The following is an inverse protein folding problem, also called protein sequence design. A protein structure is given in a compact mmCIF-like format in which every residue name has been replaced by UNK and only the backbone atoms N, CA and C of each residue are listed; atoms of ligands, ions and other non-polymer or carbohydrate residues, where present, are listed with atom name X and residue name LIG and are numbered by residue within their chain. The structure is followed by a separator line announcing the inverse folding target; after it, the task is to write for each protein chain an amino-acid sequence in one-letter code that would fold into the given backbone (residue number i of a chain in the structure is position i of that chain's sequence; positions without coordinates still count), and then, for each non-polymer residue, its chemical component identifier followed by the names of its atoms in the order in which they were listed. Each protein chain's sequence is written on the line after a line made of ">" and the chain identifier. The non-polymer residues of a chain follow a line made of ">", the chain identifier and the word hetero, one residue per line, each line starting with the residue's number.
data_IF_172842478461
#
_entry.id   IF_172842478461
#
_cell.length_a   1.000
_cell.length_b   1.000
_cell.length_c   1.000
_cell.angle_alpha   90.00
_cell.angle_beta   90.00
_cell.angle_gamma   90.00
#
_symmetry.space_group_name_H-M   'P 1'
#
loop_
_entity.id
_entity.type
_entity.pdbx_description
1 polymer ?
#
# COMPACT_ATOMS: atom_id res chain seq x y z
N UNK A 1 21.32 3.63 -17.25
CA UNK A 1 19.97 3.85 -16.61
C UNK A 1 20.22 2.54 -15.82
N UNK A 2 19.99 2.94 -14.16
CA UNK A 2 19.86 2.05 -12.98
C UNK A 2 18.73 1.44 -13.10
N UNK A 3 18.67 0.05 -13.35
CA UNK A 3 17.69 -0.70 -13.54
C UNK A 3 16.74 0.32 -12.34
N UNK A 4 15.04 -0.15 -12.59
CA UNK A 4 14.21 0.17 -11.19
C UNK A 4 13.70 -1.03 -10.44
N UNK A 5 14.08 -1.28 -9.51
CA UNK A 5 13.91 -2.09 -8.24
C UNK A 5 12.82 -2.59 -8.50
N UNK A 6 10.98 -2.10 -8.85
CA UNK A 6 10.49 -2.36 -8.64
C UNK A 6 9.83 -3.21 -10.03
N UNK A 7 10.66 -3.09 -10.61
CA UNK A 7 10.25 -3.94 -12.22
C UNK A 7 10.72 -5.16 -11.73
N UNK A 8 11.81 -5.97 -11.05
CA UNK A 8 11.82 -7.24 -10.52
C UNK A 8 11.21 -8.15 -9.81
N UNK A 9 10.28 -7.11 -9.00
CA UNK A 9 9.09 -7.45 -7.92
C UNK A 9 7.66 -8.30 -8.29
N UNK A 10 7.84 -7.99 -9.58
CA UNK A 10 6.12 -8.18 -9.97
C UNK A 10 5.40 -9.21 -9.44
N UNK A 11 6.37 -10.39 -9.79
CA UNK A 11 5.94 -11.92 -8.58
C UNK A 11 5.88 -11.55 -7.41
N UNK A 12 6.47 -11.06 -6.70
CA UNK A 12 6.24 -10.22 -5.09
C UNK A 12 4.95 -9.92 -5.18
N UNK A 13 5.00 -8.85 -5.74
CA UNK A 13 2.76 -7.94 -6.01
C UNK A 13 2.22 -8.78 -6.03
N UNK A 14 2.34 -9.41 -7.27
CA UNK A 14 1.38 -10.65 -7.25
C UNK A 14 1.08 -11.95 -6.41
N UNK A 15 1.85 -12.06 -5.82
CA UNK A 15 1.69 -12.99 -4.60
C UNK A 15 1.25 -12.26 -3.43
N UNK A 16 1.79 -11.40 -2.86
CA UNK A 16 1.32 -11.01 -1.91
C UNK A 16 -0.18 -9.92 -1.84
N UNK A 17 -0.25 -8.64 -2.87
CA UNK A 17 -1.20 -8.29 -2.55
C UNK A 17 -2.76 -8.68 -2.92
N UNK A 18 -3.06 -9.70 -2.71
CA UNK A 18 -4.34 -10.48 -2.08
C UNK A 18 -4.27 -10.43 -0.80
N UNK A 19 -3.38 -10.38 0.08
CA UNK A 19 -3.06 -10.39 1.61
C UNK A 19 -3.81 -9.52 2.32
N UNK A 20 -3.92 -8.22 1.75
CA UNK A 20 -4.99 -7.14 1.91
C UNK A 20 -5.91 -6.69 2.61
N UNK A 21 -7.03 -7.40 0.99
CA UNK A 21 -8.84 -6.88 1.11
C UNK A 21 -9.26 -8.16 0.84
N UNK A 22 -10.60 -8.14 1.48
CA UNK A 22 -11.70 -9.18 0.75
C UNK A 22 -12.37 -8.00 -0.30
N UNK A 23 -12.38 -8.85 -1.39
CA UNK A 23 -13.50 -8.10 -2.49
C UNK A 23 -14.55 -7.85 -2.13
N UNK A 24 -15.84 -8.07 -1.23
CA UNK A 24 -16.98 -8.14 -0.78
C UNK A 24 -16.56 -6.83 -0.30
N UNK A 25 -15.57 -6.39 0.63
CA UNK A 25 -15.10 -4.78 1.93
C UNK A 25 -14.80 -3.65 0.31
N UNK A 26 -13.81 -4.35 -0.41
CA UNK A 26 -14.06 -3.45 -1.44
C UNK A 26 -15.35 -2.51 -2.41
N UNK A 27 -16.17 -3.55 -2.89
CA UNK A 27 -17.45 -3.61 -3.17
C UNK A 27 -17.80 -2.47 -2.51
N UNK A 28 -18.33 -2.93 -0.91
CA UNK A 28 -19.32 -2.19 0.36
C UNK A 28 -18.09 -1.02 0.14
N UNK A 29 -17.08 -0.57 0.22
CA UNK A 29 -16.47 1.03 -0.20
C UNK A 29 -16.72 1.47 -1.41
N UNK A 30 -16.83 0.91 -2.32
CA UNK A 30 -17.07 1.78 -3.81
C UNK A 30 -19.00 2.36 -3.23
N UNK A 31 -19.71 1.54 -3.07
CA UNK A 31 -21.24 1.70 -2.78
C UNK A 31 -21.51 2.46 -1.75
N UNK A 32 -21.13 1.72 -0.20
CA UNK A 32 -21.55 2.58 0.96
C UNK A 32 -20.65 3.81 1.24
N UNK A 33 -19.41 3.83 1.37
CA UNK A 33 -18.50 4.62 1.84
C UNK A 33 -18.32 5.98 0.57
N UNK A 34 -17.72 5.76 -0.37
CA UNK A 34 -17.61 7.03 -1.49
C UNK A 34 -18.75 6.65 -1.98
N UNK A 35 -20.04 5.87 -2.49
CA UNK A 35 -20.90 5.83 -2.71
C UNK A 35 -21.18 6.63 -4.54
N UNK A 36 -20.07 5.36 -4.83
CA UNK A 36 -19.67 5.53 -6.68
C UNK A 36 -20.87 4.86 -6.98
N UNK A 37 -21.95 5.88 -7.85
CA UNK A 37 -23.69 5.25 -8.36
C UNK A 37 -23.11 5.61 -10.39
N UNK A 38 -21.95 6.08 -10.31
CA UNK A 38 -22.09 6.66 -11.71
C UNK A 38 -21.00 6.36 -12.33
N UNK A 39 -20.30 6.15 -13.64
CA UNK A 39 -19.48 5.79 -14.61
C UNK A 39 -18.44 7.29 -14.02
N UNK A 40 -17.18 6.72 -13.34
CA UNK A 40 -15.97 7.64 -12.74
C UNK A 40 -14.58 7.34 -13.99
N UNK A 41 -13.67 8.17 -14.29
CA UNK A 41 -12.67 8.44 -14.80
C UNK A 41 -11.55 8.03 -13.35
N UNK A 42 -11.06 7.15 -13.18
CA UNK A 42 -9.49 7.14 -12.16
C UNK A 42 -8.56 7.14 -12.72
N UNK A 43 -7.82 8.13 -11.61
CA UNK A 43 -5.88 8.08 -12.01
C UNK A 43 -5.70 6.85 -10.57
N UNK A 44 -4.61 6.50 -11.04
CA UNK A 44 -3.77 5.85 -9.80
C UNK A 44 -2.40 6.32 -10.48
N UNK A 45 -1.74 6.81 -9.19
CA UNK A 45 -0.49 6.78 -8.91
C UNK A 45 0.58 5.94 -8.58
N UNK A 46 1.60 5.82 -9.17
CA UNK A 46 2.32 4.13 -8.74
C UNK A 46 1.36 2.89 -8.82
N UNK A 47 0.96 3.00 -9.40
CA UNK A 47 -0.06 2.12 -10.20
C UNK A 47 0.53 0.21 -10.40
N UNK A 48 2.20 0.38 -9.99
CA UNK A 48 2.45 -0.78 -10.42
C UNK A 48 1.88 -1.43 -12.22
N UNK A 49 1.51 -3.14 -11.67
CA UNK A 49 1.13 -4.09 -12.77
C UNK A 49 -0.93 -3.33 -12.64
N UNK A 50 -1.47 -2.83 -12.36
CA UNK A 50 -2.62 -2.12 -11.92
C UNK A 50 -3.43 -2.99 -11.07
N UNK A 51 -2.89 -3.56 -10.18
CA UNK A 51 -3.71 -4.33 -8.58
C UNK A 51 -5.01 -3.47 -8.52
N UNK A 52 -5.25 -2.49 -8.39
CA UNK A 52 -6.52 -1.31 -7.90
C UNK A 52 -6.94 -1.19 -9.19
N UNK A 53 -6.38 -1.18 -10.35
CA UNK A 53 -7.53 -1.43 -11.52
C UNK A 53 -8.25 -2.68 -11.86
N UNK A 54 -7.65 -3.79 -11.61
CA UNK A 54 -8.19 -4.99 -11.35
C UNK A 54 -9.21 -5.32 -10.51
N UNK A 55 -9.15 -4.67 -9.12
CA UNK A 55 -9.94 -4.41 -8.53
C UNK A 55 -11.30 -3.91 -8.33
N UNK A 56 -11.07 -2.76 -8.54
CA UNK A 56 -12.12 -1.83 -8.62
C UNK A 56 -13.38 -1.41 -9.70
N UNK A 57 -12.40 -2.23 -11.40
CA UNK A 57 -13.13 -1.85 -12.37
C UNK A 57 -14.72 -3.08 -12.37
N UNK A 58 -14.41 -4.13 -11.91
CA UNK A 58 -15.29 -4.90 -11.88
C UNK A 58 -16.55 -4.79 -11.29
N UNK A 59 -16.09 -3.62 -9.52
CA UNK A 59 -17.19 -3.61 -8.93
C UNK A 59 -17.83 -1.56 -9.69
N UNK A 60 -16.95 -1.27 -10.16
CA UNK A 60 -17.67 0.44 -10.79
C UNK A 60 -18.68 0.60 -11.59
N UNK A 61 -19.36 1.18 -11.83
CA UNK A 61 -20.75 1.27 -12.93
C UNK A 61 -19.96 1.18 -14.14
N UNK A 62 -20.63 0.63 -14.97
CA UNK A 62 -20.48 0.28 -16.61
C UNK A 62 -19.73 1.38 -16.87
N UNK A 63 -18.78 1.88 -18.27
CA UNK A 63 -18.70 3.13 -18.95
C UNK A 63 -17.34 3.38 -17.74
N UNK A 64 -16.83 2.77 -16.20
CA UNK A 64 -16.33 3.76 -15.67
C UNK A 64 -14.60 3.50 -16.28
N UNK A 65 -13.67 4.31 -16.32
CA UNK A 65 -11.97 4.10 -17.16
C UNK A 65 -10.98 4.26 -16.50
N UNK A 66 -9.71 3.69 -16.53
CA UNK A 66 -8.96 3.57 -15.83
C UNK A 66 -7.63 4.07 -16.13
N UNK A 67 -6.45 5.00 -15.56
CA UNK A 67 -5.27 5.45 -15.94
C UNK A 67 -4.32 5.25 -15.24
N UNK A 68 -3.36 4.24 -15.24
CA UNK A 68 -2.53 3.64 -14.65
C UNK A 68 -1.19 5.19 -14.85
N UNK A 69 -0.17 5.26 -13.63
CA UNK A 69 0.72 5.70 -13.99
C UNK A 69 1.99 5.19 -12.88
N UNK A 70 2.74 4.65 -13.86
CA UNK A 70 4.10 3.99 -12.91
C UNK A 70 5.64 4.30 -13.74
N UNK A 71 6.57 4.85 -12.83
CA UNK A 71 8.06 4.73 -13.61
C UNK A 71 8.33 3.73 -14.22
N UNK A 72 8.20 2.49 -13.85
CA UNK A 72 8.51 0.97 -13.96
C UNK A 72 8.68 0.18 -15.16
N UNK A 73 9.15 0.18 -16.30
CA UNK A 73 8.61 -0.14 -17.52
C UNK A 73 8.11 -1.49 -17.64
N UNK A 74 8.65 -2.37 -16.96
CA UNK A 74 7.90 -3.43 -17.16
C UNK A 74 7.01 -3.64 -16.34
N UNK A 75 6.65 -3.25 -15.39
CA UNK A 75 5.53 -3.51 -14.56
C UNK A 75 4.58 -2.56 -15.55
N UNK A 76 4.68 -1.41 -16.40
CA UNK A 76 3.90 -1.25 -17.22
C UNK A 76 3.55 -1.79 -18.55
N UNK A 77 4.27 -2.55 -18.99
CA UNK A 77 4.36 -3.62 -20.28
C UNK A 77 3.47 -4.66 -19.21
N UNK A 78 3.60 -5.18 -18.15
CA UNK A 78 2.97 -6.28 -17.80
C UNK A 78 1.37 -5.82 -17.91
N UNK A 79 1.50 -4.94 -17.32
CA UNK A 79 -0.14 -4.30 -16.77
C UNK A 79 -1.00 -4.09 -18.58
N UNK A 80 -0.46 -3.77 -19.11
CA UNK A 80 -1.06 -3.44 -20.36
C UNK A 80 -1.41 -5.09 -21.01
N UNK A 81 -0.23 -5.86 -20.77
CA UNK A 81 -0.58 -7.24 -21.34
C UNK A 81 -1.73 -7.84 -20.26
N UNK A 82 -2.25 -8.13 -19.11
CA UNK A 82 -3.31 -7.95 -18.55
C UNK A 82 -4.41 -7.45 -19.13
N UNK A 83 -4.24 -6.33 -19.10
CA UNK A 83 -5.61 -5.64 -19.57
C UNK A 83 -6.40 -5.52 -20.60
N UNK A 84 -5.11 -6.08 -21.83
CA UNK A 84 -5.45 -5.87 -23.34
C UNK A 84 -6.56 -7.54 -23.23
N UNK A 85 -6.83 -8.35 -22.18
CA UNK A 85 -7.56 -9.45 -22.29
C UNK A 85 -8.81 -9.07 -21.30
N UNK A 86 -8.76 -8.12 -21.17
CA UNK A 86 -9.93 -7.93 -19.88
C UNK A 86 -10.75 -6.44 -20.67
N UNK A 87 -12.76 -6.68 -20.85
CA UNK A 87 -13.42 -5.54 -21.31
C UNK A 87 -13.18 -4.00 -20.69
N UNK A 88 -12.35 -3.81 -20.39
CA UNK A 88 -12.15 -2.54 -19.65
C UNK A 88 -11.71 -1.20 -20.36
N UNK A 89 -11.91 -0.51 -20.39
CA UNK A 89 -11.39 0.90 -20.74
C UNK A 89 -10.15 1.54 -19.54
N UNK A 90 -9.49 1.46 -20.34
CA UNK A 90 -7.74 1.32 -19.52
C UNK A 90 -6.50 2.31 -20.61
N UNK A 91 -6.01 2.65 -19.18
CA UNK A 91 -4.88 3.23 -20.41
C UNK A 91 -3.63 3.51 -18.99
N UNK A 92 -2.58 3.11 -19.74
CA UNK A 92 -1.04 2.94 -18.82
C UNK A 92 0.25 3.63 -19.40
N UNK A 93 0.71 4.34 -18.39
CA UNK A 93 1.56 5.41 -18.85
C UNK A 93 2.98 5.17 -18.04
N UNK A 94 3.98 5.16 -18.96
CA UNK A 94 5.36 4.87 -18.37
C UNK A 94 6.18 6.38 -17.78
N UNK A 95 5.66 6.79 -16.73
CA UNK A 95 6.32 8.13 -16.66
C UNK A 95 6.76 8.56 -15.08
N UNK A 96 7.59 9.24 -14.60
CA UNK A 96 8.37 9.93 -13.26
C UNK A 96 6.84 10.96 -12.56
N UNK A 97 6.43 10.23 -11.75
CA UNK A 97 5.18 11.16 -11.40
C UNK A 97 5.55 12.48 -10.81
N UNK A 98 6.78 12.88 -10.40
CA UNK A 98 7.15 14.06 -10.01
C UNK A 98 7.66 15.07 -10.65
N UNK A 99 7.75 14.93 -11.98
CA UNK A 99 8.00 15.53 -13.30
C UNK A 99 6.75 15.32 -14.25
N UNK A 100 5.70 14.70 -13.74
CA UNK A 100 4.36 14.91 -15.11
C UNK A 100 3.69 15.39 -14.65
N UNK A 101 3.01 16.75 -15.40
CA UNK A 101 2.11 17.76 -15.40
C UNK A 101 0.72 16.96 -15.87
N UNK A 102 -0.05 16.71 -14.92
CA UNK A 102 -1.44 16.11 -15.19
C UNK A 102 -2.51 17.38 -15.52
N UNK A 103 -3.47 17.24 -16.09
CA UNK A 103 -4.63 18.08 -16.52
C UNK A 103 -5.48 17.46 -15.95
N UNK A 104 -6.19 18.29 -15.26
CA UNK A 104 -7.53 18.33 -13.96
C UNK A 104 -8.92 17.83 -15.07
N UNK A 105 -8.64 16.43 -15.29
CA UNK A 105 -9.84 15.81 -15.77
C UNK A 105 -10.74 14.51 -15.45
N UNK A 106 -10.16 14.27 -14.27
CA UNK A 106 -9.76 12.49 -13.52
C UNK A 106 -11.66 12.88 -12.62
N UNK A 107 -12.30 11.71 -12.09
CA UNK A 107 -13.10 12.40 -11.10
C UNK A 107 -12.31 11.45 -9.67
N UNK A 108 -11.72 10.51 -9.70
CA UNK A 108 -11.05 10.13 -8.99
C UNK A 108 -9.55 9.98 -9.00
N UNK A 109 -8.45 10.08 -7.80
CA UNK A 109 -7.81 9.66 -8.07
C UNK A 109 -6.66 9.15 -6.92
N UNK A 110 -6.27 7.66 -7.03
CA UNK A 110 -5.87 6.59 -5.82
C UNK A 110 -4.23 6.44 -6.03
N UNK A 111 -3.35 6.21 -5.09
CA UNK A 111 -2.19 5.43 -4.73
C UNK A 111 -2.37 4.61 -3.82
N UNK A 112 -1.64 3.64 -4.38
CA UNK A 112 -1.59 2.38 -3.38
C UNK A 112 0.02 2.00 -2.98
N UNK A 113 -0.36 1.83 -1.91
CA UNK A 113 1.73 1.18 -1.41
C UNK A 113 2.32 2.26 -2.20
N UNK A 114 2.23 3.50 -2.10
CA UNK A 114 3.20 4.38 -3.25
C UNK A 114 3.95 5.52 -2.25
N UNK A 115 3.14 6.04 -1.68
CA UNK A 115 3.37 7.36 -0.89
C UNK A 115 4.59 7.36 0.19
N UNK A 116 4.51 5.77 0.87
CA UNK A 116 5.45 5.43 1.43
C UNK A 116 6.74 5.56 0.77
N UNK A 117 7.09 5.37 -0.53
CA UNK A 117 8.32 5.44 -1.14
C UNK A 117 8.71 7.08 -1.28
N UNK A 118 7.60 7.71 -1.11
CA UNK A 118 8.02 9.41 -1.60
C UNK A 118 8.68 10.24 -0.63
N UNK A 119 9.63 10.80 -1.00
CA UNK A 119 10.59 11.90 0.31
C UNK A 119 9.58 13.15 0.44
N UNK A 120 8.40 13.37 -0.45
CA UNK A 120 7.81 14.31 -0.19
C UNK A 120 6.33 14.29 -0.62
N UNK A 121 5.94 13.44 0.00
CA UNK A 121 4.25 13.39 -0.17
C UNK A 121 3.26 13.68 -0.20
N UNK A 122 3.44 14.55 0.29
CA UNK A 122 2.78 16.19 0.48
C UNK A 122 2.30 16.70 -0.96
N UNK A 123 3.74 16.88 -1.64
CA UNK A 123 3.91 17.00 -3.09
C UNK A 123 2.91 16.22 -3.95
N UNK A 124 3.30 15.02 -3.79
CA UNK A 124 2.60 14.18 -4.38
C UNK A 124 0.96 14.25 -4.56
N UNK A 125 0.46 14.12 -2.86
CA UNK A 125 -1.36 14.72 -2.75
C UNK A 125 -1.32 15.73 -3.92
N UNK A 126 -0.85 16.78 -3.44
CA UNK A 126 -0.86 17.98 -4.39
C UNK A 126 -1.25 17.69 -5.59
N UNK A 127 -0.46 16.87 -6.19
CA UNK A 127 -0.89 16.67 -7.77
C UNK A 127 -1.72 15.84 -7.77
N UNK A 128 -1.74 15.15 -7.11
CA UNK A 128 -3.62 14.01 -6.80
C UNK A 128 -4.84 14.82 -6.74
N UNK A 129 -4.94 15.94 -6.38
CA UNK A 129 -5.86 16.85 -5.52
C UNK A 129 -5.97 17.41 -6.87
N UNK A 130 -4.66 18.53 -8.09
CA UNK A 130 -5.07 18.98 -8.73
C UNK A 130 -5.15 18.12 -10.05
N UNK A 131 -5.45 17.19 -10.00
CA UNK A 131 -5.57 16.15 -11.38
C UNK A 131 -7.09 15.58 -11.08
N UNK A 132 -7.98 15.82 -10.08
CA UNK A 132 -8.92 15.80 -9.60
C UNK A 132 -10.12 17.02 -9.89
N UNK A 133 -11.12 16.74 -10.55
CA UNK A 133 -12.12 17.82 -10.88
C UNK A 133 -12.72 17.85 -9.47
N UNK A 134 -13.58 18.99 -9.41
CA UNK A 134 -14.36 19.79 -8.35
C UNK A 134 -15.20 19.12 -7.81
N UNK A 135 -15.25 18.74 -6.71
CA UNK A 135 -16.31 17.39 -5.62
C UNK A 135 -15.77 15.91 -6.34
N UNK A 136 -14.87 15.77 -7.07
CA UNK A 136 -14.31 14.59 -7.22
C UNK A 136 -13.28 13.97 -5.89
N UNK A 137 -12.60 12.42 -5.93
CA UNK A 137 -12.34 12.28 -4.42
C UNK A 137 -10.67 11.92 -5.14
N UNK A 138 -9.65 12.01 -3.92
CA UNK A 138 -8.82 11.74 -3.52
C UNK A 138 -8.67 10.40 -2.78
N UNK A 139 -8.21 8.90 -3.15
CA UNK A 139 -8.02 7.87 -2.03
C UNK A 139 -6.75 7.51 -1.96
N UNK A 140 -6.71 7.38 -0.59
CA UNK A 140 -5.23 6.50 -0.91
C UNK A 140 -4.89 5.24 0.18
N UNK A 141 -4.33 4.09 -0.27
CA UNK A 141 -3.91 2.96 0.44
C UNK A 141 -2.50 2.93 0.61
N UNK A 142 -2.61 3.29 2.02
CA UNK A 142 -1.22 3.16 2.61
C UNK A 142 -1.06 2.62 3.40
N UNK A 143 -0.09 1.63 3.83
CA UNK A 143 0.64 0.97 4.73
C UNK A 143 0.71 2.10 6.52
N UNK A 144 0.47 1.01 7.21
CA UNK A 144 0.94 1.32 9.07
C UNK A 144 2.01 -0.14 9.15
N UNK A 145 3.04 -0.16 8.84
CA UNK A 145 4.23 -0.95 9.05
C UNK A 145 4.28 -1.67 10.35
N UNK A 146 3.75 -0.26 10.93
CA UNK A 146 4.17 -1.44 12.26
C UNK A 146 3.33 -2.12 12.80
N UNK A 147 1.70 -1.96 12.78
CA UNK A 147 0.68 -2.31 12.71
C UNK A 147 0.59 -3.32 12.08
N UNK A 148 1.48 -3.66 10.62
CA UNK A 148 1.20 -4.49 10.10
C UNK A 148 2.07 -5.56 10.34
N UNK A 149 3.46 -5.01 10.89
CA UNK A 149 4.27 -6.42 11.69
C UNK A 149 3.68 -7.05 13.06
N UNK A 150 2.70 -6.25 13.62
CA UNK A 150 2.24 -6.54 15.14
C UNK A 150 1.34 -7.33 14.85
N UNK A 151 0.49 -7.21 14.08
CA UNK A 151 -0.78 -7.60 13.67
C UNK A 151 -0.92 -9.04 13.42
N UNK A 152 -0.44 -9.85 14.04
CA UNK A 152 -0.02 -11.39 13.69
C UNK A 152 -0.11 -11.91 15.14
N UNK A 153 -0.52 -13.26 15.31
CA UNK A 153 -0.70 -14.27 15.86
C UNK A 153 -0.26 -15.58 15.80
N UNK A 154 1.32 -16.06 16.03
CA UNK A 154 1.72 -17.92 15.91
C UNK A 154 1.45 -18.20 17.16
N UNK A 155 0.26 -19.50 16.83
CA UNK A 155 0.29 -20.54 18.29
C UNK A 155 1.12 -21.19 18.69
N UNK A 156 1.49 -21.06 19.81
CA UNK A 156 2.49 -21.79 20.91
C UNK A 156 3.74 -21.16 21.37
N UNK A 157 3.48 -20.04 20.99
CA UNK A 157 4.78 -18.59 20.90
C UNK A 157 4.75 -17.56 21.40
N UNK A 158 4.84 -16.99 22.27
CA UNK A 158 4.97 -15.79 23.24
C UNK A 158 4.83 -14.63 22.18
N UNK A 159 4.13 -13.44 22.03
CA UNK A 159 4.57 -12.46 20.83
C UNK A 159 5.80 -11.61 21.17
N UNK A 160 5.97 -11.21 22.31
CA UNK A 160 7.51 -10.60 22.93
C UNK A 160 8.20 -10.94 22.66
N UNK A 161 8.82 -12.88 21.90
CA UNK A 161 9.81 -13.72 21.73
C UNK A 161 10.24 -13.29 20.58
N UNK A 162 9.06 -12.88 19.51
CA UNK A 162 9.36 -13.14 17.78
C UNK A 162 8.92 -11.15 17.29
N UNK A 163 8.30 -10.46 18.37
CA UNK A 163 8.22 -9.11 17.63
C UNK A 163 8.49 -8.38 18.55
N UNK A 164 9.55 -7.60 18.71
CA UNK A 164 10.06 -6.36 19.44
C UNK A 164 10.03 -4.88 19.36
N UNK A 165 8.10 -4.63 19.60
CA UNK A 165 7.73 -3.24 18.81
C UNK A 165 8.47 -1.85 19.32
N UNK A 166 8.76 -2.18 20.60
CA UNK A 166 10.15 -0.53 20.56
C UNK A 166 10.97 -0.42 20.16
N UNK A 167 11.69 -1.33 19.61
CA UNK A 167 12.55 -1.48 18.85
C UNK A 167 12.14 -0.90 17.30
N UNK A 168 10.74 -2.20 16.79
CA UNK A 168 10.03 -0.97 15.54
C UNK A 168 10.09 -0.06 15.39
N UNK A 169 9.22 0.69 16.09
CA UNK A 169 9.25 1.85 16.51
C UNK A 169 10.02 2.89 16.09
N UNK A 170 11.44 2.49 16.62
CA UNK A 170 12.66 3.16 17.29
C UNK A 170 12.64 3.43 15.62
N UNK A 171 13.09 2.08 14.66
CA UNK A 171 13.77 1.93 13.84
C UNK A 171 13.19 2.77 12.45
N UNK A 172 11.55 2.58 12.59
CA UNK A 172 10.77 3.52 11.49
C UNK A 172 10.85 5.08 11.46
N UNK A 173 10.88 5.32 12.95
CA UNK A 173 11.60 6.94 13.34
C UNK A 173 12.97 7.19 12.60
N UNK A 174 13.72 6.50 13.07
CA UNK A 174 15.23 6.71 12.70
C UNK A 174 15.16 6.68 11.08
N UNK A 175 14.55 5.38 10.49
CA UNK A 175 14.43 5.55 8.73
C UNK A 175 13.63 6.78 8.48
N UNK A 176 12.76 7.36 8.67
CA UNK A 176 12.07 8.26 8.57
C UNK A 176 13.10 9.55 8.94
N UNK A 177 14.01 9.70 9.02
CA UNK A 177 14.75 11.13 9.40
C UNK A 177 15.87 10.79 8.70
N UNK A 178 16.37 9.58 8.59
CA UNK A 178 17.81 9.27 7.65
C UNK A 178 17.21 9.85 6.01
N UNK A 179 15.98 8.92 5.93
CA UNK A 179 15.42 8.85 4.25
C UNK A 179 14.81 9.71 3.72
N UNK A 180 14.20 10.01 4.93
CA UNK A 180 12.82 10.88 4.36
C UNK A 180 11.47 10.34 4.01
N UNK A 181 11.75 9.07 3.87
CA UNK A 181 10.58 8.11 3.65
C UNK A 181 9.81 7.48 4.36
N UNK A 182 8.63 7.37 4.95
CA UNK A 182 7.87 6.96 6.00
C UNK A 182 7.06 5.59 5.72
N UNK A 183 7.18 4.54 6.36
CA UNK A 183 6.97 3.42 5.98
C UNK A 183 5.25 3.31 6.85
N UNK A 184 5.14 4.22 7.76
CA UNK A 184 3.83 4.56 8.51
C UNK A 184 2.89 5.48 7.99
N UNK A 185 3.04 5.99 6.47
CA UNK A 185 2.57 7.26 6.32
C UNK A 185 1.33 7.45 6.64
N UNK A 186 0.98 5.79 5.94
CA UNK A 186 -1.12 5.51 6.14
C UNK A 186 -1.98 6.20 7.19
N UNK A 187 -1.20 5.96 8.23
CA UNK A 187 -1.77 7.13 9.59
C UNK A 187 -1.96 8.45 10.07
N UNK A 188 -0.72 8.77 8.57
CA UNK A 188 -0.89 10.34 9.07
C UNK A 188 -1.07 10.90 7.63
N UNK A 189 -1.90 10.24 6.60
CA UNK A 189 -2.48 10.57 5.29
C UNK A 189 -4.06 11.76 5.49
N UNK A 190 -4.89 10.95 6.57
CA UNK A 190 -6.00 11.91 6.76
C UNK A 190 -5.76 13.75 7.43
N UNK A 191 -5.02 13.29 8.14
CA UNK A 191 -4.33 14.67 8.88
C UNK A 191 -3.85 15.17 7.50
N UNK A 192 -2.95 15.09 6.46
CA UNK A 192 -2.53 15.81 5.83
C UNK A 192 -3.60 16.08 4.30
N UNK A 193 -4.84 15.24 3.94
CA UNK A 193 -5.50 15.38 3.39
C UNK A 193 -6.55 16.78 3.64
N UNK A 194 -6.72 16.87 5.57
CA UNK A 194 -7.49 17.70 5.66
C UNK A 194 -6.45 18.92 6.19
N UNK A 195 -5.13 19.09 6.12
CA UNK A 195 -4.11 20.11 5.67
C UNK A 195 -4.45 20.99 4.46
N UNK A 196 -4.22 20.07 3.78
CA UNK A 196 -4.63 20.80 2.01
C UNK A 196 -5.99 21.10 1.44
N UNK A 197 -6.66 21.13 2.44
CA UNK A 197 -8.36 21.51 2.51
C UNK A 197 -9.19 20.58 1.99
N UNK A 198 -9.35 19.25 1.65
CA UNK A 198 -9.81 18.63 1.47
C UNK A 198 -11.03 18.06 2.54
N UNK A 199 -12.48 18.34 2.01
CA UNK A 199 -13.49 18.07 2.69
C UNK A 199 -13.80 16.86 2.77
N UNK A 200 -14.85 16.23 3.60
CA UNK A 200 -15.03 15.16 4.43
C UNK A 200 -14.38 13.89 4.38
N UNK A 201 -13.26 14.35 4.90
CA UNK A 201 -12.18 13.53 5.46
C UNK A 201 -12.48 12.12 6.13
N UNK A 202 -11.97 11.20 5.49
CA UNK A 202 -12.44 9.53 6.36
C UNK A 202 -11.22 8.64 5.95
N UNK A 203 -11.27 7.83 7.08
CA UNK A 203 -10.23 6.50 6.93
C UNK A 203 -11.34 5.48 7.20
N UNK A 204 -10.73 4.32 6.54
CA UNK A 204 -10.70 2.90 7.06
C UNK A 204 -9.66 2.36 6.68
N UNK A 205 -10.02 0.88 7.29
CA UNK A 205 -9.00 -0.13 7.45
C UNK A 205 -9.18 -1.81 6.51
N UNK A 206 -8.33 -2.04 6.22
CA UNK A 206 -7.90 -2.86 5.26
C UNK A 206 -8.70 -4.08 6.48
N UNK A 207 -9.32 -4.96 5.89
CA UNK A 207 -10.64 -5.47 6.63
C UNK A 207 -10.00 -7.49 6.95
N UNK A 208 -9.01 -7.68 5.45
CA UNK A 208 -8.90 -9.39 5.41
C UNK A 208 -7.97 -10.04 6.69
N UNK A 209 -8.16 -11.08 7.64
CA UNK A 209 -7.60 -11.57 8.03
C UNK A 209 -7.61 -13.11 6.95
N UNK A 210 -6.28 -13.28 7.40
CA UNK A 210 -5.43 -14.30 6.48
C UNK A 210 -5.21 -15.61 7.95
N UNK A 211 -6.02 -16.79 7.82
CA UNK A 211 -5.09 -17.44 8.97
C UNK A 211 -4.87 -19.34 8.27
N UNK A 212 -3.90 -19.21 8.73
CA UNK A 212 -2.77 -20.32 8.12
C UNK A 212 -3.61 -21.35 9.01
N UNK A 213 -4.63 -21.83 8.60
CA UNK A 213 -5.11 -23.36 9.12
C UNK A 213 -4.84 -24.82 9.00
N UNK A 214 -4.62 -25.38 9.45
CA UNK A 214 -3.87 -26.95 9.25
C UNK A 214 -5.03 -27.76 8.53
N UNK A 215 -6.14 -27.44 8.88
CA UNK A 215 -6.97 -28.26 8.15
C UNK A 215 -7.58 -27.96 6.48
N UNK A 216 -7.02 -26.82 5.95
CA UNK A 216 -7.18 -26.24 4.80
C UNK A 216 -6.73 -27.70 3.87
N UNK A 217 -6.98 -27.75 2.59
CA UNK A 217 -6.03 -28.39 1.85
C UNK A 217 -4.71 -28.19 1.30
N UNK A 218 -3.94 -28.99 1.09
CA UNK A 218 -2.61 -28.43 0.68
C UNK A 218 -2.18 -27.79 -0.11
N UNK A 219 -2.72 -27.68 -1.60
CA UNK A 219 -2.51 -26.14 -2.37
C UNK A 219 -2.96 -24.83 -1.58
N UNK A 220 -4.06 -24.50 -0.80
CA UNK A 220 -4.26 -23.88 -0.20
C UNK A 220 -3.59 -23.19 0.94
N UNK A 221 -3.27 -23.98 1.44
CA UNK A 221 -2.29 -24.08 2.69
C UNK A 221 -0.66 -22.87 2.27
N UNK A 222 -0.30 -24.07 1.31
CA UNK A 222 0.82 -24.02 0.59
C UNK A 222 0.60 -22.56 0.13
N UNK A 223 -0.10 -22.02 -1.18
CA UNK A 223 -0.35 -20.74 -1.14
C UNK A 223 0.17 -19.48 -0.07
N UNK A 224 -0.82 -20.26 0.93
CA UNK A 224 -0.94 -18.98 1.81
C UNK A 224 0.35 -18.91 2.63
N UNK A 225 0.65 -19.86 2.99
CA UNK A 225 2.26 -19.99 3.86
C UNK A 225 3.35 -19.20 2.58
N UNK A 226 3.46 -19.63 1.36
CA UNK A 226 4.26 -18.93 0.49
C UNK A 226 4.17 -17.38 1.03
N UNK A 227 2.30 -16.84 0.25
CA UNK A 227 2.19 -15.38 0.46
C UNK A 227 2.93 -14.95 1.79
N UNK A 228 2.17 -15.31 2.86
CA UNK A 228 2.88 -14.98 4.48
C UNK A 228 4.73 -14.74 4.10
N UNK A 229 4.97 -15.95 3.90
CA UNK A 229 6.72 -15.79 3.75
C UNK A 229 6.99 -14.70 2.91
N UNK A 230 6.89 -14.51 1.79
CA UNK A 230 7.00 -13.05 0.54
C UNK A 230 6.70 -12.18 1.08
N UNK A 231 5.60 -11.95 1.97
CA UNK A 231 4.87 -10.48 3.14
C UNK A 231 6.16 -10.06 3.95
N UNK A 232 6.68 -10.88 4.48
CA UNK A 232 8.18 -10.79 4.95
C UNK A 232 7.77 -11.39 6.50
N UNK A 233 6.78 -12.05 6.90
CA UNK A 233 6.17 -12.78 8.30
C UNK A 233 7.38 -13.85 8.60
N UNK A 234 8.79 -13.51 9.05
CA UNK A 234 9.30 -15.13 9.45
C UNK A 234 10.48 -15.45 8.32
N UNK A 235 10.51 -14.68 7.81
CA UNK A 235 11.70 -15.03 7.08
C UNK A 235 13.09 -15.19 7.49
N UNK A 236 13.81 -15.96 7.09
CA UNK A 236 15.18 -16.16 7.50
C UNK A 236 16.09 -15.06 7.28
N UNK A 237 16.82 -14.41 8.79
CA UNK A 237 17.32 -12.99 8.03
C UNK A 237 18.96 -13.56 7.68
N UNK A 238 18.90 -12.65 6.65
CA UNK A 238 20.72 -12.64 6.25
C UNK A 238 21.64 -12.82 7.12
N UNK A 239 22.80 -13.02 6.72
CA UNK A 239 23.73 -13.03 7.55
C UNK A 239 23.91 -12.40 9.01
N UNK A 240 24.05 -12.76 9.69
CA UNK A 240 24.25 -12.05 11.43
C UNK A 240 24.60 -10.85 11.59
N UNK A 241 26.30 -10.57 10.41
CA UNK A 241 27.54 -9.43 11.10
C UNK A 241 26.77 -8.63 9.96
N UNK A 242 25.87 -9.08 8.46
CA UNK A 242 25.49 -7.85 7.86
C UNK A 242 24.27 -7.44 8.09
N UNK A 243 22.91 -7.93 8.81
CA UNK A 243 21.75 -8.06 9.71
C UNK A 243 22.57 -6.82 11.21
N UNK A 244 23.50 -7.42 11.70
CA UNK A 244 23.52 -6.41 12.83
C UNK A 244 24.21 -5.13 12.48
N UNK A 245 25.40 -4.87 10.97
CA UNK A 245 25.83 -3.82 11.21
C UNK A 245 24.64 -2.67 10.10
N UNK A 246 23.73 -3.29 9.48
CA UNK A 246 22.40 -2.75 9.36
C UNK A 246 21.64 -2.11 10.38
N UNK A 247 20.88 -2.65 11.20
CA UNK A 247 20.39 -2.42 12.27
C UNK A 247 21.40 -1.53 13.33
N UNK A 248 22.80 -1.65 13.37
CA UNK A 248 23.77 -0.27 13.98
C UNK A 248 23.70 0.73 13.21
N UNK A 249 23.44 1.02 11.83
CA UNK A 249 23.47 2.15 10.94
C UNK A 249 22.29 2.58 10.70
N UNK A 250 21.05 2.00 11.09
CA UNK A 250 19.84 2.24 11.15
C UNK A 250 19.55 3.11 12.75
N UNK A 251 20.71 3.29 13.55
CA UNK A 251 20.58 3.88 14.64
C UNK A 251 19.92 2.79 15.85
N UNK A 252 20.28 1.87 16.02
CA UNK A 252 19.49 0.86 17.08
C UNK A 252 21.61 0.87 18.01
N UNK A 253 21.24 0.53 19.27
CA UNK A 253 22.23 0.38 19.90
C UNK A 253 22.86 -1.24 20.02
N UNK A 254 24.02 -1.77 20.24
CA UNK A 254 23.99 -3.27 20.13
C UNK A 254 23.20 -3.99 20.59
N UNK A 255 22.83 -3.46 22.05
CA UNK A 255 21.78 -4.48 22.70
C UNK A 255 20.71 -4.88 21.67
N UNK A 256 20.00 -3.54 21.12
CA UNK A 256 18.66 -3.62 20.27
C UNK A 256 18.64 -4.24 18.97
N UNK A 257 19.75 -4.26 18.70
CA UNK A 257 20.02 -4.74 17.32
C UNK A 257 20.07 -6.20 17.68
N UNK A 258 20.67 -6.58 18.44
CA UNK A 258 21.05 -8.60 18.80
C UNK A 258 19.66 -8.58 19.32
N UNK A 259 18.80 -7.82 20.38
CA UNK A 259 17.62 -8.60 20.45
C UNK A 259 16.50 -8.54 19.09
N UNK A 260 16.61 -7.35 18.52
CA UNK A 260 15.62 -7.28 17.39
C UNK A 260 16.31 -8.54 16.06
N UNK A 261 17.67 -9.15 15.75
CA UNK A 261 18.61 -10.64 15.19
C UNK A 261 17.23 -11.05 15.75
N UNK A 262 17.60 -11.52 16.96
CA UNK A 262 17.10 -12.66 17.99
C UNK A 262 15.70 -13.13 17.52
N UNK A 263 15.07 -12.02 17.96
CA UNK A 263 13.39 -12.22 17.84
C UNK A 263 13.12 -12.22 16.13
N UNK A 264 13.88 -11.98 14.96
CA UNK A 264 13.71 -12.63 13.58
C UNK A 264 13.52 -13.86 13.10
N UNK A 265 15.28 -14.24 13.91
CA UNK A 265 15.73 -15.66 13.72
C UNK A 265 14.70 -16.81 14.81
N UNK A 266 14.01 -16.40 15.53
CA UNK A 266 12.71 -16.95 16.68
C UNK A 266 11.98 -17.09 15.86
N UNK A 267 11.26 -15.73 14.88
CA UNK A 267 9.98 -16.13 13.88
C UNK A 267 10.41 -16.77 13.10
N UNK A 268 11.35 -16.63 12.39
CA UNK A 268 11.22 -17.45 11.10
C UNK A 268 11.78 -18.99 11.45
N UNK A 269 12.24 -19.37 13.23
CA UNK A 269 12.26 -20.68 13.32
C UNK A 269 11.50 -21.66 13.35
N UNK A 270 10.11 -20.89 14.15
CA UNK A 270 8.88 -21.42 14.61
C UNK A 270 7.47 -21.22 13.26
N UNK A 271 7.90 -20.55 12.45
CA UNK A 271 6.61 -20.49 11.80
C UNK A 271 7.30 -21.06 10.60
N UNK A 272 6.54 -22.67 10.25
CA UNK A 272 6.72 -23.51 8.97
C UNK A 272 5.15 -23.51 8.57
N UNK A 273 5.16 -24.32 7.76
CA UNK A 273 3.60 -24.34 7.20
C UNK A 273 2.87 -25.37 7.78
N UNK A 274 3.29 -26.13 8.96
CA UNK A 274 2.57 -26.58 10.07
C UNK A 274 2.47 -25.80 11.40
N UNK A 275 2.38 -24.37 10.91
CA UNK A 275 2.27 -23.25 12.12
C UNK A 275 0.33 -22.95 12.06
N UNK A 276 0.06 -22.80 13.08
CA UNK A 276 -1.55 -21.80 13.05
C UNK A 276 -1.16 -20.32 13.15
N UNK A 277 -1.33 -19.85 12.22
CA UNK A 277 -1.01 -18.65 12.17
C UNK A 277 -2.11 -17.63 11.84
N UNK A 278 -2.90 -16.31 12.84
CA UNK A 278 -3.33 -15.74 12.20
C UNK A 278 -2.35 -14.47 12.02
N UNK A 279 -3.41 -13.52 10.96
CA UNK A 279 -2.55 -12.33 10.32
C UNK A 279 -3.44 -11.33 9.81
N UNK A 280 -3.30 -9.98 10.37
CA UNK A 280 -4.71 -9.33 9.94
C UNK A 280 -3.43 -8.44 8.74
N UNK A 281 -3.26 -7.69 8.08
CA UNK A 281 -2.32 -6.66 7.36
C UNK A 281 -3.22 -5.13 7.74
N UNK A 282 -2.28 -4.18 7.96
CA UNK A 282 -3.04 -3.22 7.90
C UNK A 282 -2.69 -2.41 7.42
N UNK A 283 -3.31 -1.52 6.00
CA UNK A 283 -3.57 -0.52 5.03
C UNK A 283 -4.66 0.40 5.45
N UNK A 284 -3.97 1.19 5.73
CA UNK A 284 -5.47 2.86 6.15
C UNK A 284 -5.83 2.76 4.18
N UNK A 285 -6.67 3.15 4.58
CA UNK A 285 -7.50 3.48 3.15
C UNK A 285 -8.53 4.89 3.36
N UNK A 286 -7.54 6.30 3.33
CA UNK A 286 -8.05 7.48 3.40
C UNK A 286 -8.36 7.69 2.27
N UNK A 287 -9.55 8.47 2.45
CA UNK A 287 -10.10 9.32 1.73
C UNK A 287 -10.77 10.59 1.89
N UNK A 288 -11.24 11.76 0.55
CA UNK A 288 -10.93 13.22 0.86
C UNK A 288 -11.82 13.66 -0.37
N UNK A 289 -12.80 14.73 -0.32
CA UNK A 289 -13.56 15.22 -1.61
C UNK A 289 -12.86 16.60 -1.75
N UNK A 290 -12.42 17.13 -3.21
CA UNK A 290 -11.98 18.00 -3.87
C UNK A 290 -13.17 18.90 -3.42
N UNK A 291 -12.58 20.11 -3.20
CA UNK A 291 -13.60 21.26 -2.80
C UNK A 291 -13.56 22.18 -4.54
N UNK A 292 -14.71 22.35 -4.89
CA UNK A 292 -14.96 23.01 -6.01
C UNK A 292 -14.62 24.70 -5.80
N UNK A 293 -13.70 25.09 -6.56
CA UNK A 293 -12.98 26.30 -6.40
C UNK A 293 -14.29 27.28 -7.22
N UNK A 294 -15.09 27.97 -6.89
CA UNK A 294 -15.77 28.62 -7.30
C UNK A 294 -15.23 29.84 -7.52
N UNK A 295 -15.29 30.00 -8.86
CA UNK A 295 -14.64 31.25 -9.57
C UNK A 295 -15.34 32.31 -9.20
N UNK A 296 -15.58 32.90 -7.92
CA UNK A 296 -15.45 34.26 -7.67
C UNK A 296 -14.96 35.56 -8.35
N UNK A 297 -15.28 35.77 -9.98
CA UNK A 297 -15.18 37.22 -10.57
C UNK A 297 -16.03 38.35 -10.04
N UNK A 298 -14.79 38.56 -8.86
CA UNK A 298 -15.43 40.31 -8.65
C UNK A 298 -15.12 41.32 -9.32
N UNK A 299 -16.60 40.98 -10.02
CA UNK A 299 -16.82 41.89 -11.12
C UNK A 299 -16.91 43.32 -9.93
N UNK A 300 -16.06 43.82 -9.71
CA UNK A 300 -15.59 45.28 -9.53
C UNK A 300 -16.57 46.60 -10.65
N UNK A 301 -17.52 46.75 -9.96
CA UNK A 301 -18.27 47.56 -10.25
C UNK A 301 -17.85 49.13 -9.07
#
# INVERSE_FOLDING_TARGET
>A
MSEYYWDHQIEYLRNTRWLYYNDDYLEFLVQRVWKIHKPVKIIEYGCGFGYMGLKLLPILPEGSTYTGIDKGVDLINHANEIFAQLPYDSEFIVSDIEDTPFEKKYDIAISHAFLLHMTDPERILKKMIDSVKGNGMVICFEPHWIANMSNNYLDGIEQSDIIRLGILQELFEQDRKRTGKDGNIGIQIPILLSQLGLRNVGCRVSDKVNFLDQNMDARGKGLLYRALKEEGLGQEPDDRAEVMNDLLSRGLSETEAKEQYEAEAAFSKQFTDESWLVYAPNMKISFGTVELKLNVSRQRT
#
